data_IF_899445420473
#
_entry.id   IF_899445420473
#
_cell.length_a   1.000
_cell.length_b   1.000
_cell.length_c   1.000
_cell.angle_alpha   90.00
_cell.angle_beta   90.00
_cell.angle_gamma   90.00
#
_symmetry.space_group_name_H-M   'P 1'
#
loop_
_entity.id
_entity.type
_entity.pdbx_description
1 polymer ?
#
# COMPACT_ATOMS: atom_id res chain seq x y z
N UNK A 1 11.09 3.94 -8.80
CA UNK A 1 11.62 3.35 -7.14
C UNK A 1 12.31 2.23 -7.69
N UNK A 2 13.55 2.05 -6.74
CA UNK A 2 14.48 0.97 -6.27
C UNK A 2 13.89 -0.34 -5.54
N UNK A 3 14.54 -1.17 -5.73
CA UNK A 3 14.48 -2.66 -4.68
C UNK A 3 14.87 -2.20 -3.45
N UNK A 4 14.13 -2.89 -2.31
CA UNK A 4 14.39 -2.32 -1.04
C UNK A 4 12.83 -1.98 -0.19
N UNK A 5 13.25 -2.01 0.91
CA UNK A 5 12.31 -1.95 2.10
C UNK A 5 11.45 -0.02 1.56
N UNK A 6 9.98 -0.17 1.96
CA UNK A 6 9.38 0.91 2.24
C UNK A 6 8.41 0.74 2.77
N UNK A 7 7.63 1.95 3.70
CA UNK A 7 6.82 2.07 4.78
C UNK A 7 5.78 2.49 3.83
N UNK A 8 4.33 2.26 3.87
CA UNK A 8 3.43 2.61 2.96
C UNK A 8 2.34 3.43 4.25
N UNK A 9 2.19 4.60 4.23
CA UNK A 9 1.42 5.45 4.60
C UNK A 9 0.08 6.40 4.03
N UNK A 10 -0.67 5.54 4.94
CA UNK A 10 -2.08 5.87 4.55
C UNK A 10 -2.69 7.36 5.67
N UNK A 11 -3.55 8.37 4.94
CA UNK A 11 -4.74 9.15 5.13
C UNK A 11 -5.60 8.69 4.70
N UNK A 12 -7.06 8.99 5.47
CA UNK A 12 -8.34 9.24 5.01
C UNK A 12 -8.33 10.57 4.12
N UNK A 13 -9.48 10.16 3.03
CA UNK A 13 -9.87 11.28 2.02
C UNK A 13 -10.39 12.44 2.08
N UNK A 14 -11.02 12.36 3.99
CA UNK A 14 -11.21 13.60 4.67
C UNK A 14 -10.42 14.36 4.77
N UNK A 15 -9.29 14.00 5.70
CA UNK A 15 -7.90 14.58 6.04
C UNK A 15 -7.30 15.22 4.97
N UNK A 16 -6.40 16.22 5.60
CA UNK A 16 -5.65 17.34 4.97
C UNK A 16 -4.37 16.45 4.80
N UNK A 17 -3.83 15.59 3.11
CA UNK A 17 -2.59 15.55 3.24
C UNK A 17 -1.38 16.15 2.89
N UNK A 18 -1.65 17.38 3.19
CA UNK A 18 -0.23 18.19 3.89
C UNK A 18 0.58 18.24 5.40
N UNK A 19 -0.83 17.79 6.54
CA UNK A 19 -0.74 17.97 7.63
C UNK A 19 0.30 16.03 7.63
N UNK A 20 1.20 16.13 8.05
CA UNK A 20 1.85 15.13 8.64
C UNK A 20 1.34 13.57 9.52
N UNK A 21 0.44 14.82 10.34
CA UNK A 21 0.05 14.04 11.48
C UNK A 21 -1.19 13.04 11.19
N UNK A 22 -1.44 13.23 9.82
CA UNK A 22 -3.01 12.19 9.60
C UNK A 22 -2.46 11.21 8.70
N UNK A 23 -1.02 11.35 8.75
CA UNK A 23 -0.66 9.63 7.75
C UNK A 23 -0.70 8.62 9.52
N UNK A 24 -1.13 7.46 8.93
CA UNK A 24 -0.99 6.50 9.64
C UNK A 24 0.22 5.40 8.97
N UNK A 25 0.31 4.32 9.01
CA UNK A 25 1.05 3.28 8.53
C UNK A 25 -0.02 2.17 8.54
N UNK A 26 -0.06 1.88 6.67
CA UNK A 26 -0.88 1.11 6.27
C UNK A 26 0.52 0.07 6.06
N UNK A 27 1.55 -0.26 5.37
CA UNK A 27 1.84 -1.58 5.48
C UNK A 27 3.37 -1.06 5.49
N UNK A 28 3.84 -2.04 6.21
CA UNK A 28 5.68 -2.54 5.63
C UNK A 28 6.02 -3.72 4.33
N UNK A 29 6.80 -2.64 3.59
CA UNK A 29 6.96 -3.70 1.87
C UNK A 29 8.28 -3.86 2.16
N UNK A 30 8.38 -4.92 1.05
CA UNK A 30 9.99 -4.90 0.67
C UNK A 30 9.33 -5.74 -1.06
N UNK A 31 10.38 -4.51 -2.00
CA UNK A 31 10.28 -4.59 -3.44
C UNK A 31 11.19 -5.08 -4.04
N UNK A 32 11.38 -6.25 -5.07
CA UNK A 32 12.29 -6.59 -5.69
C UNK A 32 11.76 -7.15 -6.81
N UNK A 33 12.39 -7.33 -8.10
CA UNK A 33 12.67 -8.22 -9.25
C UNK A 33 11.15 -8.28 -9.68
N UNK A 34 10.73 -7.01 -9.39
CA UNK A 34 9.00 -6.48 -9.83
C UNK A 34 8.03 -7.56 -9.19
N UNK A 35 8.67 -8.03 -7.84
CA UNK A 35 7.31 -8.74 -7.24
C UNK A 35 7.40 -7.36 -5.74
N UNK A 36 6.38 -7.93 -4.94
CA UNK A 36 6.72 -7.43 -3.77
C UNK A 36 5.88 -8.02 -2.56
N UNK A 37 6.58 -7.97 -0.99
CA UNK A 37 5.88 -8.23 -0.07
C UNK A 37 5.77 -7.23 1.16
N UNK A 38 4.74 -7.37 1.97
CA UNK A 38 4.55 -6.47 2.51
C UNK A 38 3.62 -7.28 4.17
N UNK A 39 3.20 -6.24 5.11
CA UNK A 39 2.95 -7.02 5.97
C UNK A 39 1.96 -5.50 6.58
N UNK A 40 0.59 -5.21 6.68
CA UNK A 40 0.01 -4.68 7.19
C UNK A 40 -0.43 -4.84 8.65
N UNK A 41 -0.28 -3.42 9.87
CA UNK A 41 -0.02 -3.96 11.38
C UNK A 41 -1.35 -4.46 11.86
N UNK A 42 -2.47 -4.48 11.22
CA UNK A 42 -3.58 -5.69 11.27
C UNK A 42 -3.43 -7.09 11.24
N UNK A 43 -2.10 -7.54 10.60
CA UNK A 43 -1.46 -8.60 10.48
C UNK A 43 -1.83 -9.13 9.08
N UNK A 44 -2.10 -8.55 8.11
CA UNK A 44 -2.72 -9.23 6.80
C UNK A 44 -1.27 -9.15 5.91
N UNK A 45 -1.38 -10.18 5.22
CA UNK A 45 0.39 -10.84 4.32
C UNK A 45 -0.45 -9.69 2.85
N UNK A 46 0.08 -8.71 2.67
CA UNK A 46 0.26 -7.57 0.97
C UNK A 46 1.57 -8.48 0.21
N UNK A 47 1.22 -8.67 -1.09
CA UNK A 47 2.09 -9.35 -1.50
C UNK A 47 1.45 -9.10 -2.96
N UNK A 48 2.07 -8.90 -4.61
CA UNK A 48 1.80 -8.86 -5.73
C UNK A 48 3.03 -8.22 -5.96
N UNK A 49 2.55 -7.83 -7.48
CA UNK A 49 3.61 -7.63 -8.80
C UNK A 49 3.73 -6.01 -8.80
N UNK A 50 5.36 -5.60 -9.35
CA UNK A 50 5.19 -4.18 -9.77
C UNK A 50 5.80 -3.76 -11.23
N UNK A 51 5.34 -3.07 -11.68
CA UNK A 51 6.31 -2.62 -13.21
C UNK A 51 5.99 -1.15 -12.98
N UNK A 52 7.40 -0.88 -13.55
CA UNK A 52 8.14 0.84 -14.29
C UNK A 52 7.35 1.17 -15.26
N UNK A 53 6.71 1.97 -15.83
CA UNK A 53 6.35 2.38 -17.62
C UNK A 53 8.17 3.30 -17.75
N UNK A 54 7.57 3.91 -18.99
CA UNK A 54 8.52 4.38 -19.68
C UNK A 54 8.67 5.89 -18.84
N UNK A 55 7.53 6.40 -18.14
CA UNK A 55 7.25 7.48 -17.99
C UNK A 55 7.37 7.55 -16.24
N UNK A 56 8.09 6.34 -15.64
CA UNK A 56 8.12 6.43 -14.33
C UNK A 56 7.20 5.98 -13.65
N UNK A 57 5.93 5.45 -13.87
CA UNK A 57 4.32 5.41 -12.76
C UNK A 57 4.89 3.98 -12.63
N UNK A 58 4.31 3.42 -11.58
CA UNK A 58 4.10 1.95 -10.96
C UNK A 58 2.96 1.49 -11.09
N UNK A 59 2.89 0.88 -11.61
CA UNK A 59 1.48 -0.19 -12.16
C UNK A 59 1.81 -1.32 -10.87
N UNK A 60 1.07 -1.22 -10.03
CA UNK A 60 0.84 -2.27 -8.68
C UNK A 60 -0.44 -3.29 -9.15
N UNK A 61 0.09 -4.52 -8.85
CA UNK A 61 -1.29 -5.53 -8.66
C UNK A 61 -0.81 -6.17 -7.25
N UNK A 62 -2.02 -5.79 -6.22
CA UNK A 62 -1.76 -6.32 -4.94
C UNK A 62 -2.93 -7.20 -4.72
N UNK A 63 -2.10 -8.10 -3.68
CA UNK A 63 -2.89 -9.33 -3.33
C UNK A 63 -3.03 -9.09 -1.64
N UNK A 64 -4.23 -9.13 -0.90
CA UNK A 64 -4.36 -8.97 0.15
C UNK A 64 -4.87 -10.21 0.96
N UNK A 65 -3.83 -10.81 1.77
CA UNK A 65 -4.38 -12.24 2.48
C UNK A 65 -4.70 -12.06 3.44
N UNK A 66 -5.77 -12.15 3.72
CA UNK A 66 -6.89 -12.05 5.22
C UNK A 66 -6.88 -12.93 6.07
N UNK A 67 -6.62 -13.35 7.04
CA UNK A 67 -6.99 -14.77 8.04
C UNK A 67 -8.28 -14.21 7.96
N UNK A 68 -8.88 -15.40 8.40
CA UNK A 68 -10.18 -15.63 9.68
C UNK A 68 -10.07 -14.58 11.00
N UNK A 69 -11.32 -14.13 11.18
CA UNK A 69 -11.52 -13.33 12.22
C UNK A 69 -11.08 -12.44 12.17
N UNK A 70 -10.43 -11.33 10.48
CA UNK A 70 -9.76 -10.20 11.39
C UNK A 70 -11.03 -9.74 10.79
N UNK A 71 -11.24 -7.83 11.52
CA UNK A 71 -12.25 -7.44 11.65
C UNK A 71 -11.03 -6.27 10.34
N UNK A 72 -12.23 -5.37 9.74
CA UNK A 72 -11.78 -4.56 8.67
C UNK A 72 -12.48 -3.23 9.65
N UNK A 73 -11.68 -1.57 8.93
CA UNK A 73 -12.47 -0.79 9.56
C UNK A 73 -13.51 -0.19 9.30
N UNK A 74 -14.26 -1.34 8.55
CA UNK A 74 -15.63 -0.91 8.22
C UNK A 74 -16.84 -1.86 8.69
N UNK A 75 -16.44 -2.27 9.93
CA UNK A 75 -16.83 -3.52 10.75
C UNK A 75 -17.10 -4.69 10.16
N UNK A 76 -16.49 -5.31 9.07
CA UNK A 76 -16.56 -6.64 8.17
C UNK A 76 -15.71 -7.14 8.85
N UNK A 77 -16.16 -8.48 9.21
CA UNK A 77 -15.26 -9.89 9.64
C UNK A 77 -15.18 -10.71 8.41
N UNK A 78 -13.73 -11.40 8.12
CA UNK A 78 -13.94 -12.55 7.42
C UNK A 78 -14.38 -13.54 8.69
N UNK A 79 -15.24 -14.75 8.20
CA UNK A 79 -15.39 -16.06 9.06
C UNK A 79 -14.43 -17.13 8.39
N UNK A 80 -14.09 -16.61 7.01
CA UNK A 80 -12.71 -17.57 6.43
C UNK A 80 -11.89 -16.72 6.13
N UNK A 81 -10.29 -17.52 5.87
CA UNK A 81 -9.35 -17.14 5.16
C UNK A 81 -9.77 -16.01 3.36
N UNK A 82 -9.48 -15.30 3.69
CA UNK A 82 -10.01 -14.29 2.40
C UNK A 82 -9.08 -13.56 1.51
N UNK A 83 -9.52 -13.48 0.17
CA UNK A 83 -7.87 -12.57 -0.28
C UNK A 83 -9.08 -11.63 -1.45
N UNK A 84 -8.83 -10.68 -0.81
CA UNK A 84 -8.92 -9.15 -1.69
C UNK A 84 -7.97 -8.95 -2.58
N UNK A 85 -8.13 -8.23 -3.94
CA UNK A 85 -7.31 -7.98 -4.82
C UNK A 85 -7.41 -6.95 -5.86
N UNK A 86 -6.78 -5.95 -6.13
CA UNK A 86 -6.33 -4.59 -6.37
C UNK A 86 -5.80 -4.16 -7.16
N UNK A 87 -6.02 -3.89 -8.52
CA UNK A 87 -4.61 -2.55 -9.67
C UNK A 87 -4.67 -1.04 -9.09
N UNK A 88 -3.67 -1.01 -9.05
CA UNK A 88 -3.34 0.88 -8.43
C UNK A 88 -1.88 0.52 -9.42
N UNK A 89 -2.25 2.53 -9.83
CA UNK A 89 -0.88 3.08 -10.56
C UNK A 89 -0.06 4.10 -9.90
N UNK A 90 0.50 4.14 -9.26
CA UNK A 90 1.04 5.24 -8.69
C UNK A 90 2.06 6.21 -9.33
N UNK A 91 2.23 7.88 -9.20
CA UNK A 91 2.91 8.61 -10.43
C UNK A 91 4.24 8.26 -9.51
N UNK A 92 5.54 8.95 -10.54
CA UNK A 92 6.80 8.71 -9.81
C UNK A 92 6.82 9.30 -8.51
N UNK A 93 6.12 10.42 -8.11
CA UNK A 93 6.04 11.70 -6.97
C UNK A 93 5.79 10.56 -5.79
N UNK A 94 4.68 9.99 -5.97
CA UNK A 94 4.42 9.52 -4.90
C UNK A 94 5.56 8.09 -4.10
N UNK A 95 6.61 7.48 -4.91
CA UNK A 95 7.56 6.57 -4.63
C UNK A 95 8.81 7.82 -4.17
N UNK A 96 8.35 8.56 -4.26
CA UNK A 96 9.43 9.84 -3.62
C UNK A 96 8.82 10.76 -2.13
N UNK A 97 7.66 9.80 -1.72
CA UNK A 97 7.14 10.44 -0.38
C UNK A 97 6.38 11.60 -0.68
N UNK A 98 5.82 11.79 -1.87
CA UNK A 98 4.07 13.03 -2.16
C UNK A 98 3.29 12.36 -2.12
N UNK A 99 2.10 12.25 -1.40
CA UNK A 99 0.68 12.16 -0.88
C UNK A 99 0.53 12.27 -2.59
N UNK A 100 -0.67 10.55 -2.55
CA UNK A 100 -1.29 10.20 -3.95
C UNK A 100 -2.76 10.25 -3.74
N UNK A 101 -3.68 10.51 -4.53
CA UNK A 101 -5.18 10.52 -3.75
C UNK A 101 -5.21 8.68 -4.27
N UNK A 102 -6.06 8.26 -4.15
CA UNK A 102 -6.18 6.73 -4.21
C UNK A 102 -7.73 6.04 -3.68
N UNK A 103 -8.03 5.08 -4.60
CA UNK A 103 -9.39 4.31 -4.30
C UNK A 103 -9.22 2.93 -4.78
N UNK A 104 -8.71 2.02 -3.74
CA UNK A 104 -8.92 0.86 -3.92
C UNK A 104 -10.23 -0.31 -3.83
N UNK A 105 -11.24 0.94 -3.69
CA UNK A 105 -12.80 0.12 -3.52
C UNK A 105 -12.72 0.15 -1.69
N UNK A 106 -12.00 0.80 -0.87
CA UNK A 106 -12.21 1.03 0.15
C UNK A 106 -12.29 2.30 0.71
N UNK A 107 -12.64 3.33 -0.48
CA UNK A 107 -12.77 4.89 -0.24
C UNK A 107 -11.99 5.40 -0.61
N UNK A 108 -11.95 7.06 -0.62
CA UNK A 108 -10.93 7.79 -1.02
C UNK A 108 -10.09 8.13 0.24
N UNK A 109 -9.06 8.25 -0.22
CA UNK A 109 -7.97 7.83 0.46
C UNK A 109 -6.91 8.86 -0.05
N UNK A 110 -5.50 8.80 0.81
CA UNK A 110 -3.89 9.73 0.43
C UNK A 110 -3.17 8.04 0.60
N UNK A 111 -2.02 8.20 0.10
CA UNK A 111 -1.15 7.13 0.04
C UNK A 111 0.02 7.94 -0.24
N UNK A 112 1.41 7.59 0.24
CA UNK A 112 2.89 7.91 -0.03
C UNK A 112 3.38 6.75 0.36
N UNK A 113 4.60 6.93 -0.69
CA UNK A 113 5.66 5.21 -0.26
C UNK A 113 7.20 5.84 0.25
N UNK A 114 7.39 5.57 1.79
CA UNK A 114 8.62 6.15 2.49
C UNK A 114 9.84 5.47 1.96
N UNK A 115 10.90 5.44 1.05
CA UNK A 115 12.37 4.88 1.63
C UNK A 115 12.52 4.49 2.86
N UNK A 116 12.87 2.87 3.31
CA UNK A 116 13.36 2.59 4.89
C UNK A 116 15.04 2.09 4.28
N UNK A 117 15.05 1.36 3.85
CA UNK A 117 16.41 0.89 3.29
C UNK A 117 16.59 -0.13 2.30
N UNK A 118 18.02 -0.20 2.18
CA UNK A 118 18.28 -1.37 0.86
C UNK A 118 18.38 -2.51 1.06
N UNK A 119 18.07 -3.56 0.05
CA UNK A 119 18.30 -5.17 0.46
C UNK A 119 19.50 -5.50 1.21
N UNK A 120 19.27 -6.37 2.02
CA UNK A 120 20.11 -7.06 2.82
C UNK A 120 21.16 -8.28 1.52
#
# INVERSE_FOLDING_TARGET
>A
MKPGFYSIAQAGGDQDPADDEAYGLAALTHFRDGQFVGVDPGGCKVSGEYRIDEDGRIALHLNYDFRAGIELANGTIFDRATRLEADLVLAPAAAEGEPQPVNIGLGPMFIRLNWLADPI
#
